data_IF_882414567266
#
_entry.id   IF_882414567266
#
_cell.length_a   1.000
_cell.length_b   1.000
_cell.length_c   1.000
_cell.angle_alpha   90.00
_cell.angle_beta   90.00
_cell.angle_gamma   90.00
#
_symmetry.space_group_name_H-M   'P 1'
#
loop_
_entity.id
_entity.type
_entity.pdbx_description
1 polymer ?
#
# COMPACT_ATOMS: atom_id res chain seq x y z
N UNK A 1 24.40 2.57 3.53
CA UNK A 1 24.44 4.29 2.86
C UNK A 1 22.53 4.13 2.68
N UNK A 2 21.62 4.98 4.06
CA UNK A 2 20.17 4.55 3.60
C UNK A 2 20.29 5.39 1.92
N UNK A 3 19.90 4.26 1.20
CA UNK A 3 19.30 4.44 -0.48
C UNK A 3 18.07 5.93 -0.30
N UNK A 4 18.14 6.72 -1.25
CA UNK A 4 16.88 7.48 -1.34
C UNK A 4 15.38 6.94 -1.09
N UNK A 5 14.18 7.60 -0.33
CA UNK A 5 12.95 6.75 -0.73
C UNK A 5 12.09 7.49 -0.85
N UNK A 6 10.84 6.85 -1.37
CA UNK A 6 9.63 7.63 -1.63
C UNK A 6 8.44 7.30 -0.68
N UNK A 7 7.64 8.12 -0.26
CA UNK A 7 6.03 7.42 0.24
C UNK A 7 5.51 8.07 -0.38
N UNK A 8 4.17 7.15 -0.80
CA UNK A 8 3.30 7.70 -1.98
C UNK A 8 1.76 7.51 -0.53
N UNK A 9 1.10 8.38 -0.20
CA UNK A 9 -0.30 8.68 -0.10
C UNK A 9 -1.25 7.88 -0.29
N UNK A 10 -2.52 6.84 -0.56
CA UNK A 10 -3.55 6.89 -0.95
C UNK A 10 -4.63 7.25 0.06
N UNK A 11 -5.97 8.13 -0.75
CA UNK A 11 -6.95 8.02 0.35
C UNK A 11 -7.51 6.57 -0.47
N UNK A 12 -8.12 5.55 0.13
CA UNK A 12 -8.78 4.64 -0.49
C UNK A 12 -10.52 4.94 -0.79
N UNK A 13 -10.16 4.24 -1.97
CA UNK A 13 -11.89 4.85 -2.86
C UNK A 13 -12.78 3.52 -2.80
N UNK A 14 -13.70 3.03 -2.92
CA UNK A 14 -14.85 2.24 -3.16
C UNK A 14 -13.98 1.22 -3.78
N UNK A 15 -13.45 1.34 -4.72
CA UNK A 15 -12.41 0.49 -5.88
C UNK A 15 -11.46 -0.28 -5.24
N UNK A 16 -10.77 0.40 -4.32
CA UNK A 16 -9.52 -0.58 -3.63
C UNK A 16 -10.24 -1.25 -2.53
N UNK A 17 -11.08 -0.65 -1.63
CA UNK A 17 -11.93 -1.96 -1.11
C UNK A 17 -12.37 -3.36 -1.54
N UNK A 18 -11.85 -3.65 -2.44
CA UNK A 18 -12.66 -5.12 -3.12
C UNK A 18 -11.13 -5.83 -3.03
N UNK A 19 -9.74 -5.01 -2.80
CA UNK A 19 -8.70 -5.90 -1.83
C UNK A 19 -8.85 -6.54 -1.00
N UNK A 20 -9.76 -6.25 -0.20
CA UNK A 20 -10.24 -6.48 1.07
C UNK A 20 -11.25 -7.42 1.55
N UNK A 21 -11.14 -9.06 1.58
CA UNK A 21 -12.25 -9.98 1.50
C UNK A 21 -13.40 -9.71 2.27
N UNK A 22 -13.37 -8.81 3.69
CA UNK A 22 -14.30 -8.10 4.57
C UNK A 22 -15.41 -7.70 3.77
N UNK A 23 -15.16 -6.81 2.74
CA UNK A 23 -15.40 -5.83 2.19
C UNK A 23 -16.16 -6.27 0.66
N UNK A 24 -15.84 -7.34 0.13
CA UNK A 24 -16.16 -8.06 -0.97
C UNK A 24 -17.51 -8.13 -1.21
N UNK A 25 -18.44 -8.53 -0.61
CA UNK A 25 -20.11 -8.51 -0.95
C UNK A 25 -20.85 -7.48 -0.65
N UNK A 26 -20.32 -6.10 -0.34
CA UNK A 26 -20.47 -4.80 -0.23
C UNK A 26 -19.87 -4.10 -1.12
N UNK A 27 -18.81 -3.84 -2.02
CA UNK A 27 -18.00 -4.07 -3.34
C UNK A 27 -18.82 -3.81 -4.69
N UNK A 28 -19.38 -3.47 -5.24
CA UNK A 28 -19.60 -3.51 -6.93
C UNK A 28 -18.61 -3.74 -7.71
N UNK A 29 -17.33 -3.27 -7.34
CA UNK A 29 -16.50 -3.64 -8.22
C UNK A 29 -15.21 -5.01 -7.93
N UNK A 30 -14.95 -5.29 -8.46
CA UNK A 30 -14.33 -6.67 -9.28
C UNK A 30 -12.86 -6.40 -8.61
N UNK A 31 -12.31 -5.25 -9.21
CA UNK A 31 -10.93 -4.73 -8.57
C UNK A 31 -10.13 -5.28 -7.45
N UNK A 32 -9.49 -5.73 -7.11
CA UNK A 32 -9.06 -6.44 -6.16
C UNK A 32 -7.20 -5.46 -6.05
N UNK A 33 -7.21 -5.10 -5.89
CA UNK A 33 -6.29 -3.87 -6.26
C UNK A 33 -6.35 -2.50 -5.52
N UNK A 34 -5.10 -1.42 -5.14
CA UNK A 34 -4.93 -0.49 -4.76
C UNK A 34 -4.85 0.28 -5.96
N UNK A 35 -5.54 1.03 -6.14
CA UNK A 35 -4.82 1.91 -7.70
C UNK A 35 -3.99 2.86 -7.32
N UNK A 36 -3.13 3.00 -8.13
CA UNK A 36 -2.03 3.98 -8.42
C UNK A 36 -2.30 4.77 -9.49
N UNK A 37 -2.36 6.65 -9.47
CA UNK A 37 -2.12 7.29 -10.35
C UNK A 37 -0.62 6.61 -11.44
N UNK A 38 -1.21 7.46 -12.66
CA UNK A 38 -0.09 7.22 -13.49
C UNK A 38 1.48 7.96 -13.04
N UNK A 39 1.33 9.46 -12.56
CA UNK A 39 2.00 9.92 -11.98
C UNK A 39 3.07 9.29 -10.57
N UNK A 40 2.27 8.75 -9.78
CA UNK A 40 2.60 7.80 -8.65
C UNK A 40 3.23 6.24 -9.36
N UNK A 41 2.53 5.36 -10.32
CA UNK A 41 3.83 4.88 -10.45
C UNK A 41 4.46 5.22 -11.62
N UNK A 42 5.10 6.42 -12.09
CA UNK A 42 6.21 6.59 -12.98
C UNK A 42 7.26 6.79 -11.41
N UNK A 43 6.77 7.40 -10.69
CA UNK A 43 8.05 7.41 -8.96
C UNK A 43 7.93 6.41 -8.94
N UNK A 44 7.42 5.76 -8.49
CA UNK A 44 7.39 4.35 -7.99
C UNK A 44 8.44 3.23 -8.80
N UNK A 45 8.09 3.49 -10.36
CA UNK A 45 8.73 2.01 -10.69
C UNK A 45 9.76 2.11 -11.57
N UNK A 46 10.74 1.73 -12.24
CA UNK A 46 11.52 2.00 -12.85
C UNK A 46 11.68 1.80 -14.41
N UNK A 47 11.96 2.68 -14.99
CA UNK A 47 11.21 2.75 -16.66
C UNK A 47 10.93 1.79 -17.56
N UNK A 48 12.08 1.05 -17.37
CA UNK A 48 11.58 -0.51 -17.74
C UNK A 48 10.41 -1.19 -17.61
N UNK A 49 10.18 -0.91 -16.02
CA UNK A 49 9.12 -1.94 -15.56
C UNK A 49 7.48 -0.76 -15.94
N UNK A 50 7.30 0.24 -15.70
CA UNK A 50 6.55 1.15 -16.07
C UNK A 50 6.64 1.47 -17.83
N UNK A 51 7.22 1.18 -18.64
CA UNK A 51 7.69 1.15 -20.11
C UNK A 51 6.86 -0.39 -20.14
N UNK A 52 7.23 -1.46 -19.94
CA UNK A 52 6.47 -2.95 -20.06
C UNK A 52 5.51 -2.72 -19.13
N UNK A 53 5.07 -1.65 -18.83
CA UNK A 53 3.35 -1.78 -18.35
C UNK A 53 3.04 -2.66 -17.14
N UNK A 54 4.23 -3.27 -16.31
CA UNK A 54 3.88 -3.69 -15.05
C UNK A 54 5.57 -4.71 -14.57
N UNK A 55 5.54 -5.54 -13.27
CA UNK A 55 6.33 -5.95 -12.86
C UNK A 55 5.72 -6.58 -11.59
N UNK A 56 6.67 -7.89 -11.01
CA UNK A 56 6.34 -8.16 -9.91
C UNK A 56 6.83 -7.64 -8.80
N UNK A 57 6.73 -7.55 -7.57
CA UNK A 57 7.16 -6.89 -6.55
C UNK A 57 6.38 -7.49 -4.88
N UNK A 58 7.69 -7.65 -4.61
CA UNK A 58 8.06 -7.97 -3.26
C UNK A 58 7.30 -6.93 -2.03
N UNK A 59 5.45 -7.78 -1.88
CA UNK A 59 5.14 -6.16 -0.99
C UNK A 59 4.61 -7.36 0.64
N UNK A 60 4.70 -5.74 1.60
CA UNK A 60 4.69 -6.09 2.77
C UNK A 60 3.28 -5.21 3.01
N UNK A 61 2.45 -5.88 3.65
CA UNK A 61 0.72 -5.24 4.18
C UNK A 61 1.00 -5.47 5.27
N UNK A 62 0.67 -4.18 6.02
CA UNK A 62 -0.01 -3.90 7.42
C UNK A 62 -0.95 -3.22 7.93
N UNK A 63 -1.36 -3.45 8.80
CA UNK A 63 -2.75 -3.29 9.59
C UNK A 63 -3.03 -3.99 10.79
N UNK A 64 -2.90 -2.82 11.74
CA UNK A 64 -2.78 -3.48 13.30
C UNK A 64 -2.39 -4.70 13.59
N UNK A 65 -2.56 -5.86 13.94
CA UNK A 65 -1.86 -6.93 14.13
C UNK A 65 -1.79 -7.79 12.39
N UNK A 66 -2.64 -7.48 11.65
CA UNK A 66 -2.38 -8.05 10.77
C UNK A 66 -0.67 -7.57 9.33
N UNK A 67 -0.15 -8.98 9.51
CA UNK A 67 1.02 -8.62 8.58
C UNK A 67 0.99 -9.63 7.47
N UNK A 68 0.79 -9.66 5.82
CA UNK A 68 0.71 -10.26 4.88
C UNK A 68 2.05 -10.01 4.11
N UNK A 69 3.16 -11.09 3.36
CA UNK A 69 4.25 -10.60 3.00
C UNK A 69 3.59 -11.65 1.65
N UNK A 70 4.04 -10.90 0.10
CA UNK A 70 3.97 -11.93 -1.27
C UNK A 70 4.16 -11.11 -2.16
N UNK A 71 4.32 -11.54 -3.07
CA UNK A 71 4.36 -11.03 -4.74
C UNK A 71 3.35 -10.50 -5.03
N UNK A 72 3.53 -9.35 -5.31
CA UNK A 72 2.31 -8.76 -5.59
C UNK A 72 2.93 -8.18 -7.64
N UNK A 73 1.33 -8.23 -8.30
CA UNK A 73 1.63 -7.43 -9.47
C UNK A 73 1.62 -5.95 -9.52
N UNK A 74 1.92 -5.18 -9.61
CA UNK A 74 1.97 -3.74 -10.47
C UNK A 74 2.13 -3.91 -11.62
N UNK A 75 0.75 -3.27 -12.13
CA UNK A 75 0.23 -3.31 -13.77
C UNK A 75 -0.74 -2.07 -14.37
N UNK A 76 -0.33 -1.76 -15.24
CA UNK A 76 -1.06 -0.76 -15.96
C UNK A 76 -2.30 -1.67 -16.44
N UNK A 77 -3.32 -1.21 -15.70
CA UNK A 77 -4.97 -1.41 -16.10
C UNK A 77 -4.98 -0.20 -17.55
N UNK A 78 -6.67 0.09 -18.25
CA UNK A 78 -6.72 0.60 -18.79
C UNK A 78 -6.86 2.25 -18.28
N UNK A 79 -6.95 2.64 -17.51
CA UNK A 79 -6.89 4.40 -17.07
C UNK A 79 -6.02 4.25 -15.89
N UNK A 80 -5.90 3.19 -15.01
CA UNK A 80 -5.21 3.34 -13.79
C UNK A 80 -4.11 2.04 -13.64
N UNK A 81 -3.04 2.82 -12.42
CA UNK A 81 -2.30 1.32 -12.20
C UNK A 81 -2.56 0.79 -11.33
N UNK A 82 -2.48 -0.77 -11.31
CA UNK A 82 -2.75 -1.11 -10.17
C UNK A 82 -2.05 -1.96 -9.19
N UNK A 83 -2.21 -1.97 -7.63
CA UNK A 83 -0.94 -2.74 -7.05
C UNK A 83 -2.01 -3.94 -6.65
N UNK A 84 -1.99 -4.85 -7.20
CA UNK A 84 -3.00 -6.25 -7.27
C UNK A 84 -2.41 -7.10 -6.54
N UNK A 85 -3.11 -8.58 -6.14
CA UNK A 85 -2.24 -9.57 -5.50
C UNK A 85 -3.12 -10.33 -5.15
N UNK A 86 -3.27 -11.29 -4.21
CA UNK A 86 -4.08 -11.69 -3.39
C UNK A 86 -5.38 -10.86 -2.36
N UNK A 87 -6.27 -11.17 -2.03
CA UNK A 87 -7.49 -10.82 -0.89
C UNK A 87 -6.71 -10.70 0.39
N UNK A 88 -6.65 -9.72 0.92
CA UNK A 88 -6.08 -9.55 2.06
C UNK A 88 -7.58 -10.34 3.17
N UNK A 89 -7.42 -11.12 3.73
CA UNK A 89 -8.47 -11.97 4.49
C UNK A 89 -8.26 -11.95 5.80
N UNK A 90 -7.66 -11.32 6.64
CA UNK A 90 -7.73 -11.02 7.83
C UNK A 90 -8.84 -10.29 8.50
N UNK A 91 -9.57 -10.57 9.40
CA UNK A 91 -10.94 -10.16 9.88
C UNK A 91 -10.49 -8.15 10.22
N UNK A 92 -9.16 -8.10 11.25
CA UNK A 92 -8.72 -6.43 11.31
C UNK A 92 -9.25 -5.70 9.89
N UNK A 93 -9.49 -6.05 8.72
CA UNK A 93 -9.13 -5.20 7.34
C UNK A 93 -10.94 -4.75 6.99
N UNK A 94 -11.59 -5.46 8.21
CA UNK A 94 -12.92 -4.86 8.20
C UNK A 94 -13.38 -3.90 8.64
N UNK A 95 -12.52 -3.34 9.52
CA UNK A 95 -12.43 -1.61 10.28
C UNK A 95 -12.08 -0.86 9.06
N UNK A 96 -11.52 -0.96 7.89
CA UNK A 96 -11.14 -0.17 6.83
C UNK A 96 -12.57 0.25 6.31
N UNK A 97 -12.06 1.83 5.55
CA UNK A 97 -13.24 1.94 4.57
C UNK A 97 -12.65 3.11 3.55
N UNK A 98 -13.83 3.48 2.72
CA UNK A 98 -12.79 4.10 1.42
C UNK A 98 -12.94 5.86 1.87
N UNK A 99 -13.02 6.25 3.20
CA UNK A 99 -11.81 7.12 3.84
C UNK A 99 -10.90 7.24 4.58
N UNK A 100 -10.50 5.92 4.52
CA UNK A 100 -9.29 5.32 5.20
C UNK A 100 -7.51 5.59 4.27
N UNK A 101 -6.55 5.62 4.98
CA UNK A 101 -5.54 5.94 4.04
C UNK A 101 -4.70 4.35 4.09
N UNK A 102 -4.09 4.50 2.60
CA UNK A 102 -3.06 3.18 2.11
C UNK A 102 -1.71 4.34 2.30
N UNK A 103 -0.52 4.15 3.14
CA UNK A 103 0.47 3.93 2.53
C UNK A 103 1.43 3.19 2.02
N UNK A 104 1.97 3.27 0.59
CA UNK A 104 3.09 2.78 0.05
C UNK A 104 4.45 3.27 0.09
N UNK A 105 5.43 2.95 0.70
CA UNK A 105 6.83 3.20 1.02
C UNK A 105 7.48 2.32 0.29
N UNK A 106 8.38 2.76 -0.40
CA UNK A 106 9.72 2.04 -1.69
C UNK A 106 10.42 2.98 -2.02
N UNK A 107 11.78 2.51 -2.34
CA UNK A 107 12.85 3.54 -2.76
C UNK A 107 12.28 3.97 -4.14
N UNK A 108 12.41 4.94 -5.02
CA UNK A 108 11.94 5.61 -6.38
C UNK A 108 12.78 4.91 -7.55
N UNK A 109 12.17 4.65 -8.66
CA UNK A 109 12.14 3.88 -9.35
C UNK A 109 12.29 2.46 -9.48
N UNK A 110 11.83 1.58 -8.41
CA UNK A 110 12.03 0.49 -7.99
C UNK A 110 11.98 -0.81 -9.42
N UNK A 111 13.16 -1.28 -9.49
CA UNK A 111 13.09 -2.38 -10.27
C UNK A 111 12.16 -3.69 -9.66
N UNK A 112 12.05 -3.86 -8.68
CA UNK A 112 12.07 -5.40 -8.20
C UNK A 112 13.15 -5.79 -7.24
N UNK A 113 14.42 -5.16 -7.18
CA UNK A 113 14.76 -5.32 -5.97
C UNK A 113 14.76 -4.72 -4.55
N UNK A 114 13.73 -3.90 -3.85
CA UNK A 114 13.29 -3.52 -2.97
C UNK A 114 12.00 -3.65 -2.93
N UNK A 115 11.62 -4.49 -1.17
CA UNK A 115 10.12 -4.36 -0.87
C UNK A 115 9.49 -3.29 -1.62
N UNK A 116 7.94 -3.01 -1.36
CA UNK A 116 6.93 -1.93 -1.18
C UNK A 116 6.30 -2.78 0.10
N UNK A 117 5.91 -1.49 0.92
CA UNK A 117 6.09 -1.75 1.80
C UNK A 117 4.27 -0.71 2.31
N UNK A 118 2.93 -1.58 2.28
CA UNK A 118 1.84 -1.22 2.66
C UNK A 118 1.11 -1.27 3.71
N UNK A 119 1.49 -0.14 3.72
CA UNK A 119 0.73 0.25 5.42
C UNK A 119 -0.37 1.11 5.48
N UNK A 120 -1.63 0.75 5.98
CA UNK A 120 -3.39 1.06 6.24
C UNK A 120 -3.57 1.79 7.38
N UNK A 121 -4.31 2.98 7.44
CA UNK A 121 -4.52 3.34 8.48
C UNK A 121 -6.10 4.15 8.21
N UNK A 122 -6.55 3.16 9.36
CA UNK A 122 -8.32 3.25 9.43
C UNK A 122 -8.54 4.76 10.64
N UNK A 123 -9.82 5.37 10.28
CA UNK A 123 -9.56 6.13 11.09
C UNK A 123 -10.28 5.67 12.77
N UNK A 124 -10.86 4.73 12.76
CA UNK A 124 -11.54 4.39 13.95
C UNK A 124 -10.04 3.64 14.65
N UNK A 125 -9.50 2.77 14.18
CA UNK A 125 -8.27 1.83 14.29
C UNK A 125 -7.16 3.02 14.85
N UNK A 126 -6.94 4.00 13.92
CA UNK A 126 -5.74 5.23 14.32
C UNK A 126 -5.87 6.28 14.58
N UNK A 127 -6.94 6.70 15.15
CA UNK A 127 -7.73 7.85 15.25
C UNK A 127 -6.58 9.08 14.98
N UNK A 128 -5.56 9.31 16.18
CA UNK A 128 -4.61 10.42 15.93
C UNK A 128 -3.45 10.54 14.73
N UNK A 129 -3.40 9.25 14.18
CA UNK A 129 -2.11 9.08 13.14
C UNK A 129 -3.12 10.10 11.74
N UNK A 130 -4.49 9.46 11.72
CA UNK A 130 -5.20 9.50 10.58
C UNK A 130 -5.40 10.81 10.98
N UNK A 131 -5.54 11.47 11.87
CA UNK A 131 -5.99 13.00 11.92
C UNK A 131 -4.42 13.74 11.80
N UNK A 132 -3.38 13.49 12.28
CA UNK A 132 -1.83 13.97 11.54
C UNK A 132 -2.25 13.86 9.90
N UNK A 133 -2.74 12.75 9.18
CA UNK A 133 -2.58 12.92 7.64
C UNK A 133 -3.41 13.58 7.06
N UNK A 134 -4.28 14.09 7.78
CA UNK A 134 -6.01 14.63 7.34
C UNK A 134 -5.55 15.94 7.00
N UNK A 135 -4.67 16.89 8.30
CA UNK A 135 -4.26 18.20 8.42
C UNK A 135 -2.91 17.86 7.84
N UNK A 136 -2.11 17.14 7.59
CA UNK A 136 -0.89 17.31 6.38
C UNK A 136 -1.62 17.21 5.20
N UNK A 137 -2.43 16.84 4.40
CA UNK A 137 -3.05 16.47 3.15
C UNK A 137 -4.20 18.07 2.94
N UNK A 138 -4.44 18.15 3.85
CA UNK A 138 -5.63 19.69 3.78
C UNK A 138 -5.36 20.89 2.56
N UNK A 139 -3.80 20.89 2.40
CA UNK A 139 -3.58 22.03 1.25
C UNK A 139 -3.68 21.30 -0.05
N UNK A 140 -4.78 20.69 -0.22
CA UNK A 140 -4.66 19.91 -1.65
C UNK A 140 -3.63 19.02 -1.87
N UNK A 141 -2.98 18.47 -1.48
CA UNK A 141 -1.56 17.30 -1.82
C UNK A 141 -2.53 16.38 -2.43
N UNK A 142 -3.59 15.72 -2.13
CA UNK A 142 -4.32 15.23 -2.83
C UNK A 142 -4.53 15.03 -4.56
N UNK A 143 -3.67 14.48 -5.08
CA UNK A 143 -4.51 14.73 -6.51
C UNK A 143 -4.75 13.56 -7.16
N UNK A 144 -6.39 13.27 -7.13
CA UNK A 144 -6.68 12.01 -7.70
C UNK A 144 -6.48 11.40 -6.80
N UNK A 145 -6.87 11.62 -5.16
CA UNK A 145 -6.92 10.76 -4.10
C UNK A 145 -5.79 9.96 -3.66
N UNK A 146 -4.70 10.38 -4.31
CA UNK A 146 -3.04 10.52 -4.15
C UNK A 146 -1.96 11.46 -3.89
N UNK A 147 -1.21 11.41 -3.15
CA UNK A 147 -0.06 12.88 -2.85
C UNK A 147 1.57 11.56 -2.32
N UNK A 148 2.20 12.36 -3.22
CA UNK A 148 4.03 11.75 -3.04
C UNK A 148 4.64 12.47 -2.56
N UNK A 149 5.32 11.55 -1.88
CA UNK A 149 6.41 12.25 -0.54
C UNK A 149 7.56 11.84 -1.05
N UNK A 150 8.71 12.35 -2.16
CA UNK A 150 9.69 12.14 -2.16
C UNK A 150 10.84 12.97 -0.96
N UNK A 151 12.01 12.50 -0.32
CA UNK A 151 12.61 12.35 0.59
C UNK A 151 13.12 14.12 1.06
N UNK A 152 12.64 14.79 0.11
CA UNK A 152 12.62 15.97 -0.76
C UNK A 152 11.51 17.51 -0.29
N UNK A 153 10.80 16.33 0.12
CA UNK A 153 9.03 17.02 0.32
C UNK A 153 9.10 17.48 1.75
N UNK A 154 8.61 18.18 2.02
CA UNK A 154 7.92 18.80 3.83
C UNK A 154 7.05 17.54 3.86
N UNK A 155 6.97 17.02 5.02
CA UNK A 155 6.24 16.28 5.67
C UNK A 155 6.91 14.70 5.39
N UNK A 156 7.75 14.57 4.73
CA UNK A 156 8.51 13.20 4.08
C UNK A 156 8.92 12.58 5.57
N UNK A 157 9.52 12.88 6.48
CA UNK A 157 9.95 12.95 8.04
C UNK A 157 9.13 12.73 8.58
N UNK A 158 7.93 13.47 8.94
CA UNK A 158 7.10 13.04 9.53
C UNK A 158 6.47 11.74 9.40
N UNK A 159 6.52 11.35 7.75
CA UNK A 159 5.80 10.11 7.60
C UNK A 159 6.61 9.08 7.76
N UNK A 160 7.86 9.23 7.30
CA UNK A 160 9.06 8.07 7.86
C UNK A 160 8.71 8.00 9.15
N UNK A 161 8.67 9.02 9.68
CA UNK A 161 9.39 8.52 11.44
C UNK A 161 7.66 7.48 11.98
N UNK A 162 6.73 7.86 11.57
CA UNK A 162 5.40 7.45 12.31
C UNK A 162 4.90 6.45 11.03
N UNK A 163 5.82 5.98 10.08
CA UNK A 163 5.38 4.52 9.63
C UNK A 163 7.18 4.02 9.14
N UNK A 164 7.59 3.39 9.91
CA UNK A 164 9.55 3.49 10.05
C UNK A 164 9.49 1.97 8.77
N UNK A 165 10.42 1.90 7.85
CA UNK A 165 10.29 1.38 6.94
C UNK A 165 11.01 -0.30 7.71
N UNK A 166 10.36 -1.24 6.99
CA UNK A 166 10.64 -3.12 7.27
C UNK A 166 12.12 -3.33 6.65
N UNK A 167 13.03 -3.86 7.32
CA UNK A 167 14.03 -3.94 6.58
C UNK A 167 13.99 -5.42 5.82
N UNK A 168 14.14 -5.08 4.62
CA UNK A 168 13.82 -6.44 3.27
C UNK A 168 14.16 -7.89 4.08
N UNK A 169 15.12 -7.75 5.07
CA UNK A 169 15.67 -9.49 5.71
C UNK A 169 14.48 -9.30 6.92
N UNK A 170 13.51 -8.93 6.69
CA UNK A 170 12.70 -9.62 7.78
C UNK A 170 11.87 -10.30 7.14
N UNK A 171 12.67 -11.72 7.35
CA UNK A 171 11.28 -13.11 7.05
C UNK A 171 10.10 -12.80 7.79
N UNK A 172 9.04 -13.06 7.22
CA UNK A 172 7.81 -13.59 7.20
C UNK A 172 7.76 -15.12 7.14
N UNK A 173 7.45 -15.12 8.93
CA UNK A 173 7.26 -16.66 9.22
C UNK A 173 5.89 -17.29 7.91
N UNK A 174 6.39 -18.19 7.90
CA UNK A 174 4.86 -19.08 6.57
C UNK A 174 3.72 -19.16 7.57
N UNK A 175 2.64 -19.09 7.27
CA UNK A 175 1.40 -19.13 7.81
C UNK A 175 1.76 -20.33 8.92
N UNK A 176 1.73 -20.50 10.15
CA UNK A 176 1.58 -21.43 11.12
C UNK A 176 0.75 -22.70 10.11
N UNK A 177 1.40 -23.66 9.15
CA UNK A 177 1.13 -24.52 8.72
C UNK A 177 0.15 -24.99 10.09
N UNK A 178 -1.55 -24.76 9.97
CA UNK A 178 -2.39 -25.79 10.64
C UNK A 178 -2.16 -27.41 10.67
N UNK A 179 -1.62 -27.67 11.81
CA UNK A 179 -1.35 -29.14 12.31
C UNK A 179 -2.74 -29.64 11.62
N UNK A 180 -2.97 -30.40 10.39
CA UNK A 180 -3.71 -31.41 10.67
C UNK A 180 -3.67 -32.24 11.39
N UNK A 181 -4.17 -32.04 12.06
CA UNK A 181 -4.27 -32.86 13.88
C UNK A 181 -5.41 -34.07 13.06
N UNK A 182 -4.76 -35.33 12.85
CA UNK A 182 -5.26 -36.42 13.05
C UNK A 182 -6.98 -36.45 12.44
N UNK A 183 -7.18 -37.33 11.77
CA UNK A 183 -7.59 -38.84 12.03
C UNK A 183 -7.44 -39.59 10.47
#
# INVERSE_FOLDING_TARGET
MSGSELIIVRSLTDSDMGLFAAHRKATASHQRAIALTTRAAKRLLHPDVFEGKGGDFDCICLFGAAMNREIRRVNKGSKNWRLGGSQLDHEVFRDLDSRDFALIRSVPHNDGASPILLTFVGRHSHQLVQAGLVAMLANGELQHSVAIFDESKSGFSALSDLFPAIPARVAVRPPAQQSAFIS
#
